data_IF_844029171687
#
_entry.id   IF_844029171687
#
_cell.length_a   1.000
_cell.length_b   1.000
_cell.length_c   1.000
_cell.angle_alpha   90.00
_cell.angle_beta   90.00
_cell.angle_gamma   90.00
#
_symmetry.space_group_name_H-M   'P 1'
#
loop_
_entity.id
_entity.type
_entity.pdbx_description
1 polymer ?
#
# COMPACT_ATOMS: atom_id res chain seq x y z
N UNK A 1 6.03 -27.60 75.50
CA UNK A 1 5.71 -28.01 74.40
C UNK A 1 5.89 -26.54 73.57
N UNK A 2 6.32 -26.96 72.75
CA UNK A 2 6.51 -25.60 71.56
C UNK A 2 6.87 -26.15 69.85
N UNK A 3 5.88 -26.75 69.52
CA UNK A 3 5.49 -27.23 68.24
C UNK A 3 4.68 -26.55 67.18
N UNK A 4 3.93 -25.39 67.46
CA UNK A 4 3.16 -25.21 65.59
C UNK A 4 3.09 -23.59 65.71
N UNK A 5 4.14 -22.95 65.69
CA UNK A 5 4.56 -21.40 64.69
C UNK A 5 5.23 -21.63 63.93
N UNK A 6 5.88 -22.30 63.38
CA UNK A 6 6.48 -22.29 62.27
C UNK A 6 6.13 -22.73 60.38
N UNK A 7 4.45 -22.92 60.32
CA UNK A 7 3.99 -23.64 59.39
C UNK A 7 3.79 -21.96 58.71
N UNK A 8 3.61 -20.45 59.49
CA UNK A 8 2.96 -19.64 58.83
C UNK A 8 3.93 -18.80 57.72
N UNK A 9 5.26 -19.24 58.24
CA UNK A 9 6.54 -18.17 57.04
C UNK A 9 6.82 -19.19 55.74
N UNK A 10 6.46 -20.16 55.74
CA UNK A 10 6.87 -20.96 54.39
C UNK A 10 5.55 -20.55 53.58
N UNK A 11 4.17 -20.36 54.34
CA UNK A 11 2.93 -20.15 53.46
C UNK A 11 3.31 -18.66 52.78
N UNK A 12 3.85 -17.51 53.55
CA UNK A 12 4.45 -16.13 52.85
C UNK A 12 5.14 -16.40 51.46
N UNK A 13 5.89 -17.37 51.92
CA UNK A 13 7.04 -17.69 50.19
C UNK A 13 6.50 -18.29 49.49
N UNK A 14 5.44 -19.08 49.40
CA UNK A 14 4.43 -20.01 48.71
C UNK A 14 3.82 -18.96 48.05
N UNK A 15 3.15 -17.61 48.52
CA UNK A 15 2.22 -17.22 47.88
C UNK A 15 2.98 -16.61 47.00
N UNK A 16 3.80 -15.71 47.70
CA UNK A 16 4.34 -15.10 46.27
C UNK A 16 5.18 -15.39 45.04
N UNK A 17 5.47 -16.96 45.13
CA UNK A 17 5.72 -17.77 43.90
C UNK A 17 4.77 -17.93 43.15
N UNK A 18 3.73 -18.14 44.09
CA UNK A 18 2.43 -18.48 42.88
C UNK A 18 1.73 -17.27 42.17
N UNK A 19 2.11 -15.88 43.00
CA UNK A 19 1.41 -15.08 42.29
C UNK A 19 2.68 -14.64 41.19
N UNK A 20 3.46 -14.58 41.11
CA UNK A 20 4.56 -14.17 40.40
C UNK A 20 4.40 -15.13 38.99
N UNK A 21 4.71 -16.56 39.25
CA UNK A 21 4.38 -17.63 38.30
C UNK A 21 3.42 -17.03 36.89
N UNK A 22 1.95 -17.29 37.94
CA UNK A 22 0.91 -16.43 37.41
C UNK A 22 0.90 -14.68 36.11
N UNK A 23 1.75 -14.24 37.16
CA UNK A 23 1.82 -12.86 36.00
C UNK A 23 2.85 -13.19 35.08
N UNK A 24 3.93 -13.62 35.09
CA UNK A 24 4.98 -14.33 34.17
C UNK A 24 4.24 -15.17 33.14
N UNK A 25 3.36 -15.91 33.74
CA UNK A 25 2.41 -16.62 32.60
C UNK A 25 1.80 -16.18 31.63
N UNK A 26 1.02 -14.73 32.40
CA UNK A 26 0.11 -14.06 31.52
C UNK A 26 1.25 -13.09 30.89
N UNK A 27 2.31 -12.36 31.14
CA UNK A 27 3.08 -11.75 30.42
C UNK A 27 3.92 -12.50 29.05
N UNK A 28 4.36 -14.00 29.28
CA UNK A 28 4.60 -14.46 28.67
C UNK A 28 3.71 -14.80 27.00
N UNK A 29 2.46 -14.91 27.51
CA UNK A 29 1.03 -14.88 26.64
C UNK A 29 1.30 -13.68 25.31
N UNK A 30 0.85 -12.49 26.16
CA UNK A 30 0.88 -11.19 26.10
C UNK A 30 1.52 -10.58 24.87
N UNK A 31 3.04 -11.48 25.51
CA UNK A 31 4.10 -11.21 24.23
C UNK A 31 4.19 -11.80 23.48
N UNK A 32 3.67 -13.45 23.33
CA UNK A 32 3.76 -14.00 22.05
C UNK A 32 2.48 -13.44 21.02
N UNK A 33 0.90 -13.39 21.80
CA UNK A 33 0.08 -12.06 21.02
C UNK A 33 0.94 -11.34 20.17
N UNK A 34 1.48 -10.20 20.84
CA UNK A 34 1.80 -8.78 20.34
C UNK A 34 2.93 -9.45 19.25
N UNK A 35 3.42 -10.47 19.19
CA UNK A 35 4.63 -10.65 18.10
C UNK A 35 3.80 -11.16 16.97
N UNK A 36 2.71 -12.25 17.01
CA UNK A 36 2.12 -12.61 16.24
C UNK A 36 1.34 -11.41 15.74
N UNK A 37 0.90 -10.62 16.04
CA UNK A 37 -0.46 -9.86 15.90
C UNK A 37 0.29 -9.01 15.48
N UNK A 38 1.58 -8.44 15.65
CA UNK A 38 2.15 -7.32 14.98
C UNK A 38 2.27 -7.37 13.56
N UNK A 39 3.24 -8.49 12.97
CA UNK A 39 3.52 -8.14 11.92
C UNK A 39 2.25 -8.44 10.68
N UNK A 40 1.40 -9.09 11.16
CA UNK A 40 -0.37 -9.75 10.48
C UNK A 40 -1.15 -8.06 10.66
N UNK A 41 -0.88 -7.20 11.84
CA UNK A 41 -1.61 -6.05 11.56
C UNK A 41 -0.83 -4.62 10.15
N UNK A 42 0.62 -4.80 10.64
CA UNK A 42 1.23 -4.35 9.91
C UNK A 42 0.88 -4.38 8.31
N UNK A 43 0.66 -5.74 7.97
CA UNK A 43 0.71 -6.41 6.78
C UNK A 43 -0.75 -5.81 5.52
N UNK A 44 -1.64 -5.78 6.92
CA UNK A 44 -2.80 -5.06 6.70
C UNK A 44 -2.54 -3.77 6.56
N UNK A 45 -1.88 -3.15 7.01
CA UNK A 45 -2.25 -1.42 6.97
C UNK A 45 -1.30 -0.92 5.41
N UNK A 46 -0.10 -2.44 5.23
CA UNK A 46 0.43 -2.35 3.63
C UNK A 46 -0.43 -2.09 2.91
N UNK A 47 -0.93 -3.31 2.73
CA UNK A 47 -2.35 -3.98 1.94
C UNK A 47 -3.28 -3.13 1.45
N UNK A 48 -3.68 -2.01 2.66
CA UNK A 48 -4.90 -0.65 2.42
C UNK A 48 -4.01 0.19 2.05
N UNK A 49 -2.47 0.72 2.12
CA UNK A 49 -2.03 1.24 1.38
C UNK A 49 -1.51 1.26 0.17
N UNK A 50 -1.59 0.34 -0.65
CA UNK A 50 -1.34 -0.12 -1.57
C UNK A 50 -2.66 0.00 -2.53
N UNK A 51 -3.99 0.38 -2.27
CA UNK A 51 -4.55 0.63 -3.01
C UNK A 51 -5.14 2.21 -2.93
N UNK A 52 -4.63 2.82 -2.31
CA UNK A 52 -4.57 4.27 -2.78
C UNK A 52 -3.94 4.85 -3.74
N UNK A 53 -4.49 5.85 -4.11
CA UNK A 53 -3.58 6.04 -5.40
C UNK A 53 -2.31 7.11 -5.20
N UNK A 54 -1.63 6.96 -5.74
CA UNK A 54 -0.31 7.57 -5.11
C UNK A 54 0.89 6.44 -4.35
N UNK A 55 -0.01 5.41 -4.00
CA UNK A 55 0.84 4.15 -3.69
C UNK A 55 1.84 3.62 -3.89
N UNK A 56 2.25 3.51 -5.35
CA UNK A 56 2.85 3.37 -6.22
C UNK A 56 3.75 4.29 -6.78
N UNK A 57 5.47 4.09 -7.06
CA UNK A 57 5.87 5.31 -7.37
C UNK A 57 5.58 5.71 -9.11
N UNK A 58 5.29 4.60 -9.35
CA UNK A 58 4.70 4.92 -10.77
C UNK A 58 3.63 5.39 -10.98
N UNK A 59 2.83 5.62 -9.46
CA UNK A 59 1.67 6.55 -10.17
C UNK A 59 1.78 8.01 -9.50
N UNK A 60 2.78 7.82 -9.08
CA UNK A 60 3.35 9.84 -8.20
C UNK A 60 4.48 10.29 -9.99
N UNK A 61 3.90 9.92 -11.28
CA UNK A 61 4.61 10.66 -12.04
C UNK A 61 3.81 12.15 -12.32
N UNK A 62 4.56 12.95 -12.95
CA UNK A 62 4.23 14.57 -13.59
C UNK A 62 2.58 14.01 -14.04
N UNK A 63 1.88 14.45 -13.84
CA UNK A 63 0.34 14.73 -14.59
C UNK A 63 0.84 15.90 -15.30
N UNK A 64 1.48 15.04 -16.75
CA UNK A 64 1.73 15.72 -17.89
C UNK A 64 0.09 16.46 -18.61
N UNK A 65 -0.03 17.64 -18.60
CA UNK A 65 -1.31 17.89 -19.30
C UNK A 65 -0.90 17.27 -20.83
N UNK A 66 -1.31 16.33 -21.58
CA UNK A 66 -1.41 15.71 -22.80
C UNK A 66 -2.02 16.34 -23.93
N UNK A 67 -1.51 17.25 -25.06
CA UNK A 67 -2.41 17.99 -25.40
C UNK A 67 -2.84 17.16 -26.35
N UNK A 68 -4.06 16.56 -26.56
CA UNK A 68 -4.92 15.18 -27.23
C UNK A 68 -4.83 15.92 -28.74
N UNK A 69 -4.41 16.73 -28.90
CA UNK A 69 -4.19 17.45 -30.56
C UNK A 69 -3.12 18.27 -30.34
N UNK A 70 -1.41 17.70 -31.05
CA UNK A 70 -0.66 18.76 -31.72
C UNK A 70 -1.61 19.92 -32.07
N UNK A 71 -1.00 20.58 -31.79
CA UNK A 71 -1.27 22.27 -32.98
C UNK A 71 -0.16 22.87 -32.71
N UNK A 72 0.08 23.29 -34.11
CA UNK A 72 1.61 24.28 -33.94
C UNK A 72 0.74 25.59 -34.62
N UNK A 73 1.75 26.98 -33.83
CA UNK A 73 1.63 27.73 -34.04
C UNK A 73 2.15 28.16 -35.64
N UNK A 74 1.59 28.07 -36.51
CA UNK A 74 2.05 28.79 -38.20
C UNK A 74 1.60 30.43 -38.28
N UNK A 75 2.40 31.00 -38.05
CA UNK A 75 1.91 32.34 -38.41
C UNK A 75 0.74 32.77 -37.38
N UNK A 76 0.33 32.81 -36.36
CA UNK A 76 -1.02 33.33 -36.15
C UNK A 76 -1.81 32.36 -36.25
N UNK A 77 -1.73 31.27 -37.12
CA UNK A 77 -2.88 30.38 -37.29
C UNK A 77 -2.72 29.34 -36.63
N UNK A 78 -3.94 28.68 -36.04
CA UNK A 78 -3.54 26.87 -35.66
C UNK A 78 -3.52 25.73 -36.30
N UNK A 79 -2.55 25.34 -36.83
CA UNK A 79 -2.93 24.36 -37.39
C UNK A 79 -1.91 22.64 -37.16
N UNK A 80 -2.68 21.74 -37.44
CA UNK A 80 -2.45 20.79 -37.28
C UNK A 80 -0.29 20.44 -37.04
N UNK A 81 0.34 20.01 -36.02
CA UNK A 81 1.57 19.59 -35.59
C UNK A 81 2.01 18.16 -36.44
N UNK A 82 3.13 18.24 -37.97
CA UNK A 82 3.03 16.78 -38.62
C UNK A 82 4.39 16.55 -38.39
N UNK A 83 4.49 15.99 -36.88
CA UNK A 83 5.53 15.49 -35.98
C UNK A 83 5.14 13.81 -36.02
N UNK A 84 5.59 13.27 -36.78
CA UNK A 84 5.77 11.49 -36.77
C UNK A 84 6.26 11.00 -35.67
N UNK A 85 6.15 10.91 -34.79
CA UNK A 85 6.55 10.29 -33.16
C UNK A 85 5.49 10.06 -32.06
N UNK A 86 5.18 8.94 -32.41
CA UNK A 86 4.18 8.22 -31.57
C UNK A 86 3.76 8.69 -30.49
N UNK A 87 2.91 9.62 -30.45
CA UNK A 87 1.88 10.21 -29.76
C UNK A 87 0.21 10.33 -29.65
N UNK A 88 -0.28 8.74 -30.02
CA UNK A 88 -1.29 9.23 -30.92
C UNK A 88 -2.55 9.24 -29.80
N UNK A 89 -3.87 9.65 -29.38
CA UNK A 89 -4.56 9.84 -29.08
C UNK A 89 -5.13 8.74 -27.76
N UNK A 90 -4.53 7.78 -27.89
CA UNK A 90 -4.24 6.33 -27.48
C UNK A 90 -2.83 6.30 -26.22
N UNK A 91 -2.53 7.27 -26.42
CA UNK A 91 -1.12 7.38 -25.47
C UNK A 91 -1.35 8.39 -24.62
N UNK A 92 -2.43 9.17 -24.58
CA UNK A 92 -2.41 10.01 -23.93
C UNK A 92 -3.79 9.54 -22.82
N UNK A 93 -4.75 9.30 -23.49
CA UNK A 93 -5.49 8.54 -22.96
C UNK A 93 -5.76 6.72 -22.37
N UNK A 94 -4.45 6.28 -22.72
CA UNK A 94 -4.63 4.95 -22.54
C UNK A 94 -5.82 3.89 -23.05
N UNK A 95 -5.95 4.17 -23.98
CA UNK A 95 -7.16 3.18 -24.61
C UNK A 95 -6.36 2.89 -26.41
N UNK A 96 -6.36 2.19 -26.41
CA UNK A 96 -6.39 1.36 -27.66
C UNK A 96 -7.04 1.87 -29.31
N UNK A 97 -6.54 2.88 -29.98
CA UNK A 97 -7.47 3.54 -31.05
C UNK A 97 -7.38 2.41 -32.54
N UNK A 98 -6.41 1.52 -31.74
CA UNK A 98 -5.70 1.06 -33.58
C UNK A 98 -7.43 0.60 -34.60
N UNK A 99 -8.36 1.04 -35.45
CA UNK A 99 -9.39 0.80 -35.95
C UNK A 99 -10.02 1.39 -35.77
N UNK A 100 -10.51 3.05 -35.12
CA UNK A 100 -11.41 3.78 -34.56
C UNK A 100 -11.27 4.86 -35.84
N UNK A 101 -10.04 4.81 -36.11
CA UNK A 101 -10.66 6.09 -37.17
C UNK A 101 -9.69 5.38 -39.05
N UNK A 102 -10.29 5.28 -39.61
CA UNK A 102 -10.51 5.29 -40.93
C UNK A 102 -10.06 6.20 -41.46
N UNK A 103 -8.46 6.12 -41.92
CA UNK A 103 -7.93 7.36 -43.04
C UNK A 103 -9.06 7.16 -44.32
N UNK A 104 -10.22 8.54 -44.70
CA UNK A 104 -10.48 8.75 -45.91
C UNK A 104 -9.44 8.32 -47.24
N UNK A 105 -8.49 8.32 -47.42
CA UNK A 105 -7.65 7.90 -48.38
C UNK A 105 -6.79 7.06 -48.56
N UNK A 106 -7.19 5.93 -47.57
CA UNK A 106 -5.84 5.07 -47.39
C UNK A 106 -6.52 3.58 -47.23
N UNK A 107 -6.15 2.66 -48.16
CA UNK A 107 -7.27 1.33 -48.23
C UNK A 107 -7.53 0.72 -47.59
N UNK A 108 -8.31 0.10 -46.89
CA UNK A 108 -8.88 -1.14 -46.31
C UNK A 108 -8.09 -2.16 -46.20
N UNK A 109 -7.26 -2.48 -45.19
CA UNK A 109 -6.53 -3.50 -45.17
C UNK A 109 -6.96 -3.88 -43.39
#
# INVERSE_FOLDING_TARGET
MKLFTQTRRSKRGAALVEYGLIVAGVALVAVAAVSIFGHKTAGMMAQSAAILPGAQAEDNGIIEAGRVVKTQNDNGTIGLADDVGNQTMGDNLGTDTSGLITDPSGSNQ
#
